data_IF_456457524707
#
_entry.id   IF_456457524707
#
_cell.length_a   1.000
_cell.length_b   1.000
_cell.length_c   1.000
_cell.angle_alpha   90.00
_cell.angle_beta   90.00
_cell.angle_gamma   90.00
#
_symmetry.space_group_name_H-M   'P 1'
#
loop_
_entity.id
_entity.type
_entity.pdbx_description
1 polymer ?
#
# COMPACT_ATOMS: atom_id res chain seq x y z
N UNK A 1 30.43 21.20 -68.17
CA UNK A 1 30.40 19.82 -69.14
C UNK A 1 29.54 18.76 -68.61
N UNK A 2 28.17 18.53 -68.41
CA UNK A 2 27.04 18.20 -69.51
C UNK A 2 27.26 16.68 -68.94
N UNK A 3 26.21 16.16 -69.08
CA UNK A 3 24.63 15.76 -68.81
C UNK A 3 24.29 15.00 -68.38
N UNK A 4 23.53 14.94 -66.94
CA UNK A 4 21.95 14.30 -67.50
C UNK A 4 21.59 13.41 -68.44
N UNK A 5 20.87 12.38 -68.08
CA UNK A 5 19.83 11.83 -68.58
C UNK A 5 19.56 10.51 -68.69
N UNK A 6 18.33 9.67 -68.23
CA UNK A 6 17.15 10.11 -67.63
C UNK A 6 16.44 8.11 -67.05
N UNK A 7 15.47 8.41 -65.79
CA UNK A 7 14.19 7.53 -66.19
C UNK A 7 13.85 6.03 -66.85
N UNK A 8 13.34 4.88 -66.45
CA UNK A 8 12.11 5.44 -65.38
C UNK A 8 11.66 3.91 -65.17
N UNK A 9 11.44 3.34 -64.26
CA UNK A 9 10.61 2.45 -63.55
C UNK A 9 10.49 0.84 -63.95
N UNK A 10 10.68 -0.02 -62.75
CA UNK A 10 9.30 -0.93 -62.20
C UNK A 10 9.89 -1.39 -61.01
N UNK A 11 8.74 -1.12 -59.93
CA UNK A 11 8.22 -1.65 -58.73
C UNK A 11 8.44 -2.86 -58.56
N UNK A 12 9.19 -3.99 -57.53
CA UNK A 12 8.48 -4.44 -56.44
C UNK A 12 9.68 -4.65 -55.49
N UNK A 13 8.87 -4.56 -54.03
CA UNK A 13 9.36 -4.96 -52.92
C UNK A 13 11.17 -4.09 -51.62
N UNK A 14 10.52 -3.39 -51.46
CA UNK A 14 10.77 -3.62 -49.96
C UNK A 14 11.05 -1.99 -48.95
N UNK A 15 9.91 -1.63 -48.59
CA UNK A 15 8.97 -0.50 -48.57
C UNK A 15 8.51 -0.84 -46.73
N UNK A 16 9.64 -1.98 -46.44
CA UNK A 16 9.01 -2.29 -44.67
C UNK A 16 10.56 -1.47 -43.38
N UNK A 17 11.51 -1.95 -44.05
CA UNK A 17 13.15 -1.83 -43.94
C UNK A 17 13.26 -0.11 -43.61
N UNK A 18 12.60 0.60 -44.00
CA UNK A 18 12.39 2.54 -43.52
C UNK A 18 11.93 2.74 -42.63
N UNK A 19 10.88 2.01 -42.57
CA UNK A 19 10.25 2.74 -41.02
C UNK A 19 10.70 1.97 -39.34
N UNK A 20 11.78 1.46 -39.41
CA UNK A 20 12.29 0.64 -38.72
C UNK A 20 13.34 1.18 -37.28
N UNK A 21 14.22 1.95 -38.52
CA UNK A 21 15.21 3.38 -38.41
C UNK A 21 15.11 4.69 -37.82
N UNK A 22 13.65 5.31 -38.03
CA UNK A 22 13.24 6.79 -37.60
C UNK A 22 12.22 6.15 -36.07
N UNK A 23 11.73 4.92 -35.76
CA UNK A 23 11.34 4.73 -34.66
C UNK A 23 12.24 4.59 -33.22
N UNK A 24 13.74 4.45 -33.72
CA UNK A 24 14.42 4.54 -32.54
C UNK A 24 15.50 5.49 -31.92
N UNK A 25 14.98 6.92 -32.48
CA UNK A 25 15.55 7.87 -31.38
C UNK A 25 14.73 8.93 -31.06
N UNK A 26 13.58 8.19 -30.68
CA UNK A 26 12.30 9.06 -29.54
C UNK A 26 12.24 8.25 -28.28
N UNK A 27 13.08 7.21 -27.62
CA UNK A 27 12.89 7.02 -26.21
C UNK A 27 13.56 8.21 -25.62
N UNK A 28 12.80 9.50 -25.59
CA UNK A 28 13.08 10.81 -24.29
C UNK A 28 13.50 9.81 -23.14
N UNK A 29 14.68 9.68 -22.72
CA UNK A 29 14.90 9.46 -21.16
C UNK A 29 13.78 9.97 -20.17
N UNK A 30 12.67 9.35 -19.49
CA UNK A 30 12.29 10.13 -18.49
C UNK A 30 13.14 10.65 -17.79
N UNK A 31 13.31 11.97 -17.61
CA UNK A 31 14.24 12.39 -15.93
C UNK A 31 13.09 12.16 -15.13
N UNK A 32 13.59 11.41 -13.98
CA UNK A 32 13.60 10.86 -12.59
C UNK A 32 12.14 11.91 -12.18
N UNK A 33 11.38 12.17 -11.33
CA UNK A 33 9.84 13.60 -11.44
C UNK A 33 10.80 14.35 -10.76
N UNK A 34 11.42 13.94 -10.08
CA UNK A 34 12.05 14.74 -8.78
C UNK A 34 13.05 15.76 -9.33
N UNK A 35 13.63 15.78 -10.53
CA UNK A 35 14.48 16.07 -11.65
C UNK A 35 13.67 17.23 -12.49
N UNK A 36 12.63 16.93 -12.31
CA UNK A 36 11.30 17.86 -13.22
C UNK A 36 10.72 18.93 -12.08
N UNK A 37 10.87 18.42 -10.66
CA UNK A 37 10.18 18.61 -9.85
C UNK A 37 11.52 19.78 -9.54
N UNK A 38 12.62 19.53 -9.38
CA UNK A 38 13.65 20.52 -9.30
C UNK A 38 14.06 21.39 -9.98
N UNK A 39 13.83 21.27 -11.60
CA UNK A 39 14.13 22.23 -12.56
C UNK A 39 12.68 23.29 -12.29
N UNK A 40 11.57 22.81 -12.04
CA UNK A 40 10.40 24.16 -11.79
C UNK A 40 10.47 24.90 -10.60
N UNK A 41 10.46 24.67 -9.60
CA UNK A 41 10.78 25.05 -8.20
C UNK A 41 12.01 26.42 -8.29
N UNK A 42 12.93 26.03 -9.42
CA UNK A 42 14.13 27.08 -9.31
C UNK A 42 15.35 26.85 -8.44
N UNK A 43 15.02 26.20 -6.90
CA UNK A 43 15.75 25.48 -6.19
C UNK A 43 17.39 25.06 -6.55
N UNK A 44 18.80 25.29 -6.51
CA UNK A 44 19.95 24.43 -6.36
C UNK A 44 19.94 23.37 -6.05
N UNK A 45 20.62 22.18 -7.28
CA UNK A 45 20.21 20.84 -7.18
C UNK A 45 21.13 20.49 -5.81
N UNK A 46 22.16 21.26 -5.18
CA UNK A 46 22.91 20.46 -4.27
C UNK A 46 21.98 20.85 -2.81
N UNK A 47 20.94 21.73 -2.75
CA UNK A 47 19.89 22.12 -2.16
C UNK A 47 19.06 20.81 -1.74
N UNK A 48 18.10 20.94 -2.50
CA UNK A 48 17.75 19.10 -2.91
C UNK A 48 17.88 18.29 -2.01
N UNK A 49 18.99 18.14 -2.81
CA UNK A 49 20.35 16.93 -2.52
C UNK A 49 20.12 16.99 -1.13
N UNK A 50 20.63 17.87 -0.27
CA UNK A 50 20.79 18.30 1.01
C UNK A 50 19.45 17.49 2.04
N UNK A 51 18.27 18.44 1.56
CA UNK A 51 16.93 17.64 1.98
C UNK A 51 16.84 16.36 1.78
N UNK A 52 16.89 15.57 0.74
CA UNK A 52 16.48 14.69 0.13
C UNK A 52 17.88 13.55 1.27
N UNK A 53 19.25 14.12 1.42
CA UNK A 53 20.30 13.59 2.28
C UNK A 53 19.54 13.83 3.82
N UNK A 54 19.15 14.46 4.24
CA UNK A 54 18.04 14.88 5.74
C UNK A 54 16.98 13.78 5.46
N UNK A 55 16.00 14.06 4.56
CA UNK A 55 14.95 13.04 4.66
C UNK A 55 14.72 11.97 4.57
N UNK A 56 16.11 11.07 4.55
CA UNK A 56 16.92 10.03 4.46
C UNK A 56 16.77 9.47 5.86
N UNK A 57 17.81 10.33 6.37
CA UNK A 57 18.22 10.06 7.82
C UNK A 57 16.57 9.84 8.81
N UNK A 58 16.04 10.95 8.94
CA UNK A 58 14.54 10.91 9.46
C UNK A 58 13.86 9.32 8.81
N UNK A 59 13.69 8.94 7.81
CA UNK A 59 12.82 7.97 7.79
C UNK A 59 13.43 6.37 7.96
N UNK A 60 14.92 6.69 7.99
CA UNK A 60 15.75 5.15 8.31
C UNK A 60 15.21 5.17 10.13
N UNK A 61 15.69 6.22 10.52
CA UNK A 61 15.76 6.78 12.07
C UNK A 61 14.41 5.88 12.44
N UNK A 62 13.32 6.73 12.10
CA UNK A 62 12.31 6.51 12.29
C UNK A 62 11.79 5.14 12.24
N UNK A 63 11.86 5.03 11.11
CA UNK A 63 11.20 3.32 10.85
C UNK A 63 12.62 2.17 11.70
N UNK A 64 13.51 2.25 12.28
CA UNK A 64 14.17 1.91 13.27
C UNK A 64 13.83 1.85 14.65
N UNK A 65 13.39 3.37 14.75
CA UNK A 65 12.90 3.17 16.23
C UNK A 65 11.33 2.87 16.35
N UNK A 66 10.38 2.45 15.42
CA UNK A 66 9.27 2.03 15.36
C UNK A 66 9.41 0.62 15.35
N UNK A 67 10.07 -0.19 14.64
CA UNK A 67 9.98 -1.50 13.94
C UNK A 67 11.91 -2.06 14.32
N UNK A 68 12.47 -2.02 15.56
CA UNK A 68 13.56 -2.43 15.64
C UNK A 68 13.61 -3.68 15.30
N UNK A 69 12.38 -4.55 15.71
CA UNK A 69 12.78 -6.16 15.39
C UNK A 69 13.05 -6.39 14.19
N UNK A 70 12.44 -5.67 12.93
CA UNK A 70 13.15 -5.79 11.40
C UNK A 70 14.97 -5.93 11.40
N UNK A 71 15.71 -5.29 12.12
CA UNK A 71 16.66 -4.88 12.59
C UNK A 71 17.75 -5.96 12.99
N UNK A 72 17.13 -6.85 14.39
CA UNK A 72 17.73 -7.46 15.12
C UNK A 72 18.56 -8.37 14.50
N UNK A 73 18.84 -9.61 13.69
CA UNK A 73 19.40 -10.67 12.63
C UNK A 73 19.88 -9.50 11.15
N UNK A 74 19.89 -8.52 10.91
CA UNK A 74 20.26 -8.45 9.70
C UNK A 74 21.77 -7.11 10.12
N UNK A 75 22.58 -7.45 10.51
CA UNK A 75 24.19 -7.01 11.13
C UNK A 75 24.47 -5.80 9.91
N UNK A 76 24.69 -6.69 8.52
CA UNK A 76 24.66 -6.38 7.45
C UNK A 76 24.39 -5.05 6.82
N UNK A 77 23.18 -5.71 6.85
CA UNK A 77 21.95 -4.30 6.18
C UNK A 77 21.80 -3.20 7.17
N UNK A 78 21.84 -3.42 8.30
CA UNK A 78 21.73 -2.10 9.66
C UNK A 78 23.43 -1.32 9.44
N UNK A 79 24.34 -1.92 9.48
CA UNK A 79 26.00 -1.49 9.67
C UNK A 79 25.44 -0.61 8.33
N UNK A 80 25.48 -1.12 7.15
CA UNK A 80 25.30 -0.19 5.60
C UNK A 80 24.08 1.16 6.09
N UNK A 81 23.27 1.06 7.01
CA UNK A 81 22.32 1.86 7.20
C UNK A 81 22.96 3.21 7.59
N UNK A 82 23.49 2.35 8.53
CA UNK A 82 24.57 3.80 9.72
C UNK A 82 25.20 4.09 9.19
N UNK A 83 25.80 2.75 8.54
CA UNK A 83 27.57 3.90 7.99
C UNK A 83 26.86 4.74 6.87
N UNK A 84 25.81 4.91 6.34
CA UNK A 84 24.99 5.85 5.55
C UNK A 84 24.48 6.82 5.84
N UNK A 85 24.07 6.79 7.02
CA UNK A 85 23.55 8.50 8.11
C UNK A 85 24.98 8.50 8.75
N UNK A 86 25.76 8.53 9.25
CA UNK A 86 27.09 8.90 9.20
C UNK A 86 27.75 9.90 8.54
N UNK A 87 27.97 8.76 6.93
CA UNK A 87 28.23 9.88 5.93
C UNK A 87 27.52 10.83 5.67
N UNK A 88 26.34 10.84 5.73
CA UNK A 88 25.57 12.05 5.61
C UNK A 88 25.46 13.04 6.81
N UNK A 89 25.27 12.42 7.77
CA UNK A 89 25.55 13.60 9.29
C UNK A 89 26.81 14.06 9.12
N UNK A 90 28.02 13.51 8.73
CA UNK A 90 29.64 14.07 8.67
C UNK A 90 29.38 15.21 6.98
N UNK A 91 28.72 15.65 6.58
CA UNK A 91 28.71 16.53 5.80
C UNK A 91 28.10 17.31 5.63
N UNK A 92 27.29 17.46 6.87
CA UNK A 92 26.48 18.68 7.41
C UNK A 92 27.38 19.58 8.34
N UNK A 93 29.21 19.53 8.45
CA UNK A 93 30.03 19.94 8.96
C UNK A 93 29.88 21.20 7.72
N UNK A 94 29.68 21.34 6.53
CA UNK A 94 29.79 22.28 5.75
C UNK A 94 28.91 22.88 4.70
N UNK A 95 27.73 22.74 5.84
CA UNK A 95 26.29 23.45 6.07
C UNK A 95 26.73 24.69 6.57
N UNK A 96 25.15 24.86 6.68
CA UNK A 96 24.85 26.05 7.70
C UNK A 96 25.22 25.80 9.16
N UNK A 97 24.80 27.05 9.85
CA UNK A 97 25.01 27.08 11.29
C UNK A 97 24.14 25.94 12.36
N UNK A 98 22.91 25.85 11.64
CA UNK A 98 21.64 24.82 11.87
C UNK A 98 21.98 23.68 11.40
N UNK A 99 22.97 23.39 10.40
CA UNK A 99 23.36 22.00 10.01
C UNK A 99 24.56 21.69 10.92
N UNK A 100 24.97 22.44 11.49
CA UNK A 100 26.15 21.79 12.75
C UNK A 100 25.81 21.66 13.50
N UNK A 101 24.55 22.75 14.40
CA UNK A 101 23.68 22.45 15.52
C UNK A 101 23.09 20.82 14.99
N UNK A 102 22.65 20.55 13.51
CA UNK A 102 22.07 18.76 14.21
C UNK A 102 23.11 17.73 14.39
N UNK A 103 24.78 17.90 13.41
CA UNK A 103 25.81 17.35 13.58
C UNK A 103 26.20 17.56 14.83
N UNK A 104 26.22 18.37 15.72
CA UNK A 104 26.68 18.47 17.38
C UNK A 104 25.32 17.31 18.16
N UNK A 105 24.31 18.11 17.75
CA UNK A 105 23.15 17.47 18.95
C UNK A 105 23.07 15.44 17.88
N UNK A 106 23.84 15.07 16.96
CA UNK A 106 23.76 13.91 16.36
C UNK A 106 24.54 13.12 17.47
N UNK A 107 25.74 13.82 17.29
CA UNK A 107 27.18 13.38 18.39
C UNK A 107 26.99 13.76 19.87
N UNK A 108 26.13 14.66 20.25
CA UNK A 108 26.18 14.60 21.50
C UNK A 108 24.74 13.42 22.47
N UNK A 109 23.30 13.38 21.43
CA UNK A 109 22.87 12.66 21.94
C UNK A 109 23.31 10.77 21.59
N UNK A 110 24.40 10.58 21.25
CA UNK A 110 25.31 9.30 20.86
C UNK A 110 24.18 8.35 19.88
N UNK A 111 23.29 8.88 18.91
CA UNK A 111 22.92 8.31 18.56
C UNK A 111 23.11 7.26 18.03
N UNK A 112 24.63 6.43 17.28
CA UNK A 112 25.21 5.55 16.75
C UNK A 112 24.94 4.40 17.76
N UNK A 113 25.64 4.71 18.95
CA UNK A 113 25.34 4.30 20.48
C UNK A 113 23.54 3.55 20.83
N UNK A 114 22.85 4.51 20.40
CA UNK A 114 21.87 4.41 20.83
C UNK A 114 20.74 3.44 20.11
N UNK A 115 21.13 3.64 18.62
CA UNK A 115 20.94 2.54 18.00
C UNK A 115 21.53 1.47 18.11
N UNK A 116 23.04 0.67 18.28
CA UNK A 116 23.39 -0.48 19.11
C UNK A 116 22.69 -1.57 20.15
N UNK A 117 22.58 -0.32 20.67
CA UNK A 117 21.92 -0.71 22.60
C UNK A 117 20.81 -0.63 22.00
N UNK A 118 19.48 -0.55 21.41
CA UNK A 118 18.12 -0.87 21.11
C UNK A 118 18.27 -2.09 19.91
N UNK A 119 19.17 -2.09 19.25
CA UNK A 119 19.15 -3.38 18.53
C UNK A 119 19.70 -4.66 19.61
N UNK A 120 20.87 -4.42 19.90
CA UNK A 120 21.04 -5.36 21.30
C UNK A 120 19.95 -5.75 22.17
N UNK A 121 18.84 -5.17 22.89
CA UNK A 121 18.49 -5.09 23.95
C UNK A 121 17.31 -5.89 23.11
N UNK A 122 17.10 -5.29 21.78
CA UNK A 122 15.70 -6.40 21.01
C UNK A 122 15.94 -7.17 20.38
N UNK A 123 17.38 -7.92 20.48
CA UNK A 123 17.82 -9.20 20.09
C UNK A 123 17.54 -10.20 21.57
N UNK A 124 17.82 -9.26 22.17
CA UNK A 124 18.04 -10.24 23.64
C UNK A 124 16.50 -10.34 24.48
N UNK A 125 15.61 -9.48 24.23
CA UNK A 125 14.03 -9.67 24.26
C UNK A 125 13.78 -10.59 22.90
N UNK A 126 14.19 -11.33 22.10
CA UNK A 126 13.75 -12.13 20.62
C UNK A 126 14.59 -13.51 21.38
N UNK A 127 16.08 -13.71 21.90
CA UNK A 127 16.44 -14.89 22.59
C UNK A 127 15.58 -15.37 23.99
N UNK A 128 15.34 -14.36 24.48
CA UNK A 128 14.64 -14.95 25.81
C UNK A 128 13.09 -15.40 25.46
N UNK A 129 12.75 -15.02 24.45
CA UNK A 129 11.34 -15.66 24.06
C UNK A 129 11.76 -16.60 22.70
N UNK A 130 12.93 -17.09 23.26
CA UNK A 130 12.88 -18.42 22.28
C UNK A 130 13.64 -18.62 20.49
N UNK A 131 13.38 -16.90 20.16
CA UNK A 131 13.75 -16.85 19.21
C UNK A 131 15.44 -16.42 18.65
N UNK A 132 16.04 -17.55 17.95
CA UNK A 132 17.58 -17.33 18.37
C UNK A 132 18.09 -17.35 17.06
N UNK A 133 17.63 -17.22 15.85
CA UNK A 133 17.71 -16.64 14.66
C UNK A 133 16.66 -16.32 13.40
N UNK A 134 17.20 -15.54 12.31
CA UNK A 134 16.39 -14.96 11.65
C UNK A 134 15.13 -15.49 10.72
N UNK A 135 14.06 -15.00 10.13
CA UNK A 135 13.36 -15.63 9.59
C UNK A 135 13.59 -16.44 8.27
N UNK A 136 14.64 -15.54 7.70
CA UNK A 136 15.12 -16.29 6.38
C UNK A 136 16.28 -17.32 6.49
N UNK A 137 16.73 -17.42 7.58
CA UNK A 137 17.51 -18.30 8.24
C UNK A 137 17.19 -19.89 8.17
N UNK A 138 15.89 -19.68 9.35
CA UNK A 138 15.18 -20.73 9.65
C UNK A 138 14.35 -21.36 8.41
N UNK A 139 13.72 -20.19 7.72
CA UNK A 139 13.17 -20.56 6.42
C UNK A 139 14.13 -21.25 5.21
N UNK A 140 15.40 -20.96 5.19
CA UNK A 140 16.08 -21.67 4.58
C UNK A 140 16.47 -22.74 4.77
N UNK A 141 16.24 -23.43 5.99
CA UNK A 141 16.70 -24.15 7.04
C UNK A 141 15.48 -25.40 6.20
N UNK A 142 14.70 -24.67 6.70
CA UNK A 142 13.25 -25.29 7.02
C UNK A 142 12.82 -26.18 5.02
N UNK A 143 13.52 -24.88 4.23
CA UNK A 143 13.15 -25.17 2.89
C UNK A 143 14.13 -26.84 2.28
N UNK A 144 15.34 -26.26 3.33
CA UNK A 144 16.47 -27.24 2.56
C UNK A 144 16.10 -28.02 3.20
N UNK A 145 16.06 -28.67 4.22
CA UNK A 145 15.09 -29.83 5.47
C UNK A 145 13.86 -30.60 4.49
N UNK A 146 13.47 -30.09 3.77
CA UNK A 146 12.41 -30.89 3.03
C UNK A 146 12.47 -30.57 1.68
N UNK A 147 13.33 -30.15 1.34
CA UNK A 147 13.27 -30.18 -0.35
C UNK A 147 14.25 -31.01 -0.50
N UNK A 148 15.08 -31.00 0.11
CA UNK A 148 16.45 -32.43 -0.22
C UNK A 148 15.32 -33.73 0.13
N UNK A 149 15.19 -34.61 1.02
CA UNK A 149 14.19 -35.94 0.88
C UNK A 149 13.29 -35.66 0.02
N UNK A 150 12.83 -34.87 -0.82
CA UNK A 150 11.89 -34.53 -1.74
C UNK A 150 12.37 -34.73 -3.03
N UNK A 151 13.45 -34.32 -3.24
CA UNK A 151 14.77 -34.23 -3.90
C UNK A 151 15.00 -35.67 -4.55
N UNK A 152 15.22 -35.84 -3.58
CA UNK A 152 15.94 -37.54 -3.05
C UNK A 152 14.02 -38.58 -3.68
N UNK A 153 13.61 -38.50 -2.86
CA UNK A 153 12.36 -39.24 -3.46
C UNK A 153 12.01 -39.26 -4.68
N UNK A 154 11.82 -38.01 -5.27
CA UNK A 154 11.58 -38.26 -6.98
C UNK A 154 12.99 -38.50 -7.77
N UNK A 155 14.48 -38.35 -7.63
CA UNK A 155 15.31 -39.44 -7.87
C UNK A 155 14.83 -40.69 -8.04
N UNK A 156 14.82 -41.49 -6.73
CA UNK A 156 14.42 -42.70 -6.56
C UNK A 156 12.99 -43.65 -7.36
N UNK A 157 12.18 -42.61 -7.56
CA UNK A 157 10.88 -42.61 -8.34
C UNK A 157 11.21 -43.00 -9.97
N UNK A 158 12.37 -41.87 -10.67
CA UNK A 158 12.80 -42.30 -11.73
C UNK A 158 13.25 -43.14 -11.79
N UNK A 159 14.43 -43.69 -11.38
CA UNK A 159 14.79 -44.79 -11.03
C UNK A 159 13.91 -46.22 -11.20
N UNK A 160 12.64 -45.91 -10.50
CA UNK A 160 11.68 -46.97 -10.54
C UNK A 160 10.92 -47.12 -11.96
N UNK A 161 10.79 -46.25 -12.96
CA UNK A 161 10.11 -46.57 -14.15
C UNK A 161 8.74 -45.78 -13.90
N UNK A 162 8.59 -45.35 -12.70
CA UNK A 162 6.87 -45.32 -12.28
C UNK A 162 5.93 -43.97 -13.26
N UNK A 163 4.89 -44.30 -13.59
CA UNK A 163 4.54 -43.79 -14.47
C UNK A 163 4.60 -42.19 -13.94
N UNK A 164 4.60 -41.09 -15.16
CA UNK A 164 4.63 -40.00 -14.71
C UNK A 164 3.20 -39.12 -14.15
N UNK A 165 2.05 -40.01 -14.25
CA UNK A 165 0.77 -39.71 -13.78
C UNK A 165 1.03 -39.43 -12.35
N UNK A 166 1.52 -40.77 -11.40
CA UNK A 166 1.79 -40.86 -10.15
C UNK A 166 2.77 -39.87 -9.47
N UNK A 167 3.31 -39.62 -10.52
CA UNK A 167 4.95 -38.27 -9.98
C UNK A 167 4.38 -36.92 -10.27
N UNK A 168 3.04 -36.35 -10.62
CA UNK A 168 2.89 -35.26 -10.82
C UNK A 168 2.33 -34.45 -9.81
N UNK A 169 1.49 -35.39 -8.82
CA UNK A 169 0.88 -34.71 -7.62
C UNK A 169 1.68 -34.45 -6.57
N UNK A 170 3.20 -35.70 -6.52
CA UNK A 170 3.98 -35.63 -5.60
C UNK A 170 5.09 -33.96 -6.03
N UNK A 171 5.06 -33.98 -7.35
CA UNK A 171 5.52 -32.27 -7.80
C UNK A 171 4.50 -31.29 -7.15
N UNK A 172 3.22 -31.40 -7.26
CA UNK A 172 2.30 -30.30 -7.16
C UNK A 172 2.39 -30.18 -5.61
N UNK A 173 2.63 -31.15 -4.78
CA UNK A 173 2.32 -30.93 -3.07
C UNK A 173 4.66 -30.49 -2.73
N UNK A 174 5.29 -30.79 -3.72
CA UNK A 174 6.74 -29.71 -3.90
C UNK A 174 6.75 -28.52 -3.74
N UNK A 175 5.34 -28.13 -4.78
CA UNK A 175 5.35 -26.60 -5.50
C UNK A 175 5.23 -25.87 -3.66
N UNK A 176 4.22 -26.66 -3.57
CA UNK A 176 3.11 -25.70 -2.40
C UNK A 176 4.36 -25.98 -1.39
N UNK A 177 4.61 -26.84 -0.50
CA UNK A 177 5.14 -26.55 0.68
C UNK A 177 5.97 -25.95 0.94
N UNK A 178 7.21 -25.16 0.43
CA UNK A 178 7.79 -23.92 0.72
C UNK A 178 7.10 -22.42 0.52
N UNK A 179 6.37 -22.53 0.10
CA UNK A 179 5.15 -21.51 0.01
C UNK A 179 4.08 -21.49 1.55
N UNK A 180 3.72 -22.82 1.60
CA UNK A 180 3.25 -22.76 3.04
C UNK A 180 4.40 -23.02 4.23
N UNK A 181 5.31 -23.31 4.11
CA UNK A 181 6.08 -22.85 5.16
C UNK A 181 6.71 -21.60 5.23
N UNK A 182 6.82 -20.60 4.23
CA UNK A 182 6.80 -19.33 4.14
C UNK A 182 5.87 -18.65 4.73
N UNK A 183 4.58 -18.32 4.39
CA UNK A 183 3.85 -18.10 5.17
C UNK A 183 3.60 -18.58 6.87
N UNK A 184 3.79 -19.99 7.17
CA UNK A 184 3.72 -19.97 8.82
C UNK A 184 4.61 -19.05 9.47
N UNK A 185 6.40 -19.46 8.26
CA UNK A 185 7.60 -18.57 9.39
C UNK A 185 7.23 -17.03 9.64
N UNK A 186 7.04 -16.49 8.35
CA UNK A 186 6.84 -15.06 8.80
C UNK A 186 5.38 -14.84 9.47
N UNK A 187 3.88 -15.25 9.59
CA UNK A 187 2.86 -15.05 9.87
C UNK A 187 3.86 -14.90 11.80
N UNK A 188 4.00 -16.50 12.11
CA UNK A 188 4.36 -16.67 13.12
C UNK A 188 5.65 -15.32 13.81
N UNK A 189 6.92 -14.90 13.13
CA UNK A 189 7.35 -13.61 12.93
C UNK A 189 6.89 -12.59 13.28
N UNK A 190 5.44 -12.29 12.32
CA UNK A 190 4.67 -11.14 12.52
C UNK A 190 3.90 -10.80 13.99
N UNK A 191 3.52 -12.20 14.06
CA UNK A 191 2.55 -12.36 15.52
C UNK A 191 3.51 -12.55 16.90
N UNK A 192 4.70 -12.76 16.26
CA UNK A 192 5.73 -12.15 17.48
C UNK A 192 6.42 -10.58 17.93
N UNK A 193 6.72 -9.95 16.30
CA UNK A 193 6.71 -8.61 16.59
C UNK A 193 5.35 -7.68 17.47
N UNK A 194 4.33 -8.22 17.29
CA UNK A 194 3.42 -7.98 17.29
C UNK A 194 2.62 -7.67 18.89
N UNK A 195 3.24 -8.92 19.79
CA UNK A 195 3.19 -9.26 20.86
C UNK A 195 4.11 -8.54 21.72
N UNK A 196 4.77 -8.55 21.07
CA UNK A 196 6.23 -7.89 21.74
C UNK A 196 6.60 -6.41 21.78
N UNK A 197 6.05 -5.88 20.83
CA UNK A 197 6.37 -4.06 19.98
C UNK A 197 6.28 -3.55 21.43
N UNK A 198 4.98 -3.32 22.40
CA UNK A 198 5.16 -2.51 23.15
C UNK A 198 5.93 -2.94 24.66
N UNK A 199 6.49 -4.46 24.58
CA UNK A 199 7.71 -4.78 25.99
C UNK A 199 8.76 -3.66 25.09
N UNK A 200 9.61 -3.90 24.25
CA UNK A 200 10.32 -3.48 23.73
C UNK A 200 10.28 -1.77 23.49
N UNK A 201 9.27 -1.22 23.35
CA UNK A 201 9.57 0.14 23.29
C UNK A 201 9.43 0.60 25.35
N UNK A 202 8.81 0.04 25.94
CA UNK A 202 8.92 0.44 27.26
C UNK A 202 9.95 0.27 27.48
N UNK A 203 10.81 -1.05 27.58
CA UNK A 203 12.06 -1.38 28.13
C UNK A 203 13.04 -0.23 27.87
N UNK A 204 13.23 0.16 26.15
CA UNK A 204 13.91 1.54 25.58
C UNK A 204 13.08 2.56 25.09
N UNK A 205 12.64 3.22 25.60
CA UNK A 205 11.69 4.20 25.60
C UNK A 205 12.66 5.16 25.47
N UNK A 206 13.42 5.92 26.55
CA UNK A 206 14.84 6.86 26.95
C UNK A 206 14.99 6.72 25.23
N UNK A 207 15.97 5.59 24.49
CA UNK A 207 16.43 5.50 23.69
C UNK A 207 15.93 5.93 21.96
N UNK A 208 14.59 5.31 22.19
CA UNK A 208 13.43 5.88 21.52
C UNK A 208 13.53 7.25 21.29
N UNK A 209 12.78 7.48 22.19
CA UNK A 209 12.97 9.25 22.85
C UNK A 209 13.71 10.26 22.34
N UNK A 210 15.12 9.56 22.40
CA UNK A 210 16.63 10.43 21.30
C UNK A 210 16.33 10.07 20.30
N UNK A 211 16.18 9.32 19.55
CA UNK A 211 16.23 9.25 18.14
C UNK A 211 14.99 10.16 17.83
N UNK A 212 13.90 9.70 18.15
CA UNK A 212 12.65 10.79 17.97
C UNK A 212 12.91 12.43 17.89
N UNK A 213 13.52 12.57 19.10
CA UNK A 213 13.86 14.28 19.12
C UNK A 213 14.60 14.43 18.01
N UNK A 214 15.91 13.94 17.66
CA UNK A 214 16.75 13.92 16.86
C UNK A 214 16.22 14.10 15.55
N UNK A 215 14.75 12.92 15.25
CA UNK A 215 13.96 13.59 14.05
C UNK A 215 13.11 14.64 13.96
N UNK A 216 12.45 14.82 14.83
CA UNK A 216 12.00 16.06 14.93
C UNK A 216 12.95 17.09 14.51
N UNK A 217 13.65 17.60 15.32
CA UNK A 217 15.21 18.54 15.16
C UNK A 217 15.51 18.87 13.49
N UNK A 218 15.65 17.56 13.34
CA UNK A 218 16.25 17.40 11.54
C UNK A 218 14.86 17.82 10.63
N UNK A 219 13.50 17.92 10.90
CA UNK A 219 12.44 17.88 10.25
C UNK A 219 12.07 19.15 10.10
N UNK A 220 12.27 19.44 11.14
CA UNK A 220 12.23 21.26 11.63
C UNK A 220 12.91 22.15 10.47
N UNK A 221 14.38 21.81 10.78
CA UNK A 221 15.55 22.24 9.70
C UNK A 221 15.33 22.21 8.44
N UNK A 222 14.65 20.92 7.98
CA UNK A 222 13.99 20.71 6.57
C UNK A 222 12.80 22.01 6.40
N UNK A 223 11.90 21.91 6.94
CA UNK A 223 10.86 22.51 6.64
C UNK A 223 11.28 24.41 6.85
N UNK A 224 12.00 24.78 8.04
CA UNK A 224 12.60 25.87 7.36
C UNK A 224 13.79 26.35 6.81
N UNK A 225 13.95 25.48 6.09
CA UNK A 225 15.06 26.00 4.92
C UNK A 225 14.14 25.51 3.65
N UNK A 226 13.12 24.67 3.38
CA UNK A 226 11.96 24.89 2.62
C UNK A 226 11.45 26.18 2.38
N UNK A 227 10.90 26.63 3.82
CA UNK A 227 10.83 27.91 4.14
C UNK A 227 11.07 29.44 3.28
N UNK A 228 12.72 29.12 3.83
CA UNK A 228 13.73 29.83 3.11
C UNK A 228 13.75 29.98 1.60
N UNK A 229 13.80 28.91 1.01
CA UNK A 229 13.46 28.90 -0.60
C UNK A 229 12.21 28.84 -1.07
N UNK A 230 11.22 29.18 -0.37
CA UNK A 230 9.79 30.01 -0.90
C UNK A 230 9.24 28.64 -1.99
N UNK A 231 9.58 27.21 -1.04
CA UNK A 231 9.21 25.96 -1.66
C UNK A 231 7.81 25.60 -1.54
N UNK A 232 6.62 25.25 -2.06
CA UNK A 232 5.62 24.96 -1.85
C UNK A 232 5.33 23.65 -1.03
N UNK A 233 5.39 23.43 0.29
CA UNK A 233 5.60 22.38 1.44
C UNK A 233 4.58 21.51 1.07
N UNK A 234 3.50 21.56 0.08
CA UNK A 234 2.73 20.31 -0.13
C UNK A 234 3.30 19.48 -1.19
N UNK A 235 4.45 19.89 -1.94
CA UNK A 235 4.69 19.18 -2.93
C UNK A 235 5.87 18.36 -1.95
N UNK A 236 5.94 18.45 -1.00
CA UNK A 236 7.33 17.69 -0.49
C UNK A 236 6.46 16.35 0.54
N UNK A 237 6.22 15.17 -0.37
CA UNK A 237 5.57 14.05 0.25
C UNK A 237 6.34 13.48 0.79
N UNK A 238 6.51 12.48 1.80
CA UNK A 238 7.75 11.85 2.45
C UNK A 238 6.36 10.86 3.13
N UNK A 239 7.11 9.60 4.03
CA UNK A 239 6.53 8.36 4.75
C UNK A 239 7.72 8.46 5.98
N UNK A 240 6.44 8.57 7.25
CA UNK A 240 7.29 7.65 8.68
C UNK A 240 6.20 6.98 9.00
N UNK A 241 6.69 6.44 9.84
CA UNK A 241 6.23 5.02 10.91
C UNK A 241 5.75 5.67 12.05
N UNK A 242 6.21 6.42 12.77
CA UNK A 242 5.51 7.22 13.97
C UNK A 242 4.73 8.82 13.26
N UNK A 243 3.63 8.86 14.18
CA UNK A 243 2.71 10.25 14.45
C UNK A 243 2.97 11.41 15.60
N UNK A 244 4.40 11.15 16.26
CA UNK A 244 4.94 11.85 16.77
C UNK A 244 5.40 13.33 17.23
N UNK A 245 5.71 13.53 15.45
CA UNK A 245 6.40 14.64 15.20
C UNK A 245 5.79 15.64 14.76
N UNK A 246 5.64 17.24 15.18
CA UNK A 246 5.03 18.31 14.98
C UNK A 246 4.98 19.05 13.76
N UNK A 247 4.15 19.92 13.34
CA UNK A 247 4.52 20.54 12.07
C UNK A 247 4.59 19.81 10.50
N UNK A 248 3.51 18.66 10.81
CA UNK A 248 3.77 17.93 9.75
C UNK A 248 1.91 17.74 9.59
N UNK A 249 1.86 17.93 8.44
CA UNK A 249 -0.02 17.35 7.91
C UNK A 249 0.18 15.62 7.41
N UNK A 250 -0.76 15.22 7.97
CA UNK A 250 -1.12 13.52 7.94
C UNK A 250 -1.73 13.65 6.28
N UNK A 251 -0.96 13.16 5.42
CA UNK A 251 -1.73 12.89 4.06
C UNK A 251 -2.85 11.78 4.01
N UNK A 252 -2.18 10.40 4.28
CA UNK A 252 -2.77 9.23 4.24
C UNK A 252 -2.15 8.05 5.53
N UNK A 253 -2.69 7.24 5.55
CA UNK A 253 -2.06 6.44 6.51
C UNK A 253 -2.30 4.98 5.50
N UNK A 254 -1.24 4.05 5.62
CA UNK A 254 -1.29 2.82 5.17
C UNK A 254 -0.76 1.69 5.76
N UNK A 255 -1.29 0.24 6.11
CA UNK A 255 -0.49 -0.52 6.84
C UNK A 255 -0.24 -1.78 5.34
N UNK A 256 1.41 -1.70 5.51
CA UNK A 256 2.28 -2.57 4.63
C UNK A 256 2.42 -3.76 5.50
N UNK A 257 2.21 -4.95 5.41
CA UNK A 257 2.73 -5.97 6.21
C UNK A 257 2.84 -6.35 7.96
N UNK A 258 1.56 -5.25 8.36
CA UNK A 258 2.04 -5.11 9.37
C UNK A 258 2.78 -4.14 10.21
N UNK A 259 3.27 -2.91 9.49
CA UNK A 259 3.40 -2.03 9.30
C UNK A 259 2.69 -0.44 8.75
N UNK A 260 2.39 0.53 9.87
CA UNK A 260 1.87 1.63 9.66
C UNK A 260 2.43 2.76 9.17
N UNK A 261 2.26 3.23 7.78
CA UNK A 261 3.44 3.93 7.26
C UNK A 261 2.23 5.31 7.07
N UNK A 262 2.72 6.61 7.83
CA UNK A 262 1.95 7.41 7.70
C UNK A 262 2.65 8.54 6.38
N UNK A 263 1.56 9.10 5.65
CA UNK A 263 2.21 9.88 4.67
C UNK A 263 2.00 11.15 4.95
N UNK A 264 3.07 11.92 4.92
CA UNK A 264 3.22 13.59 5.94
C UNK A 264 4.06 14.68 4.31
N UNK A 265 2.80 15.73 4.69
CA UNK A 265 4.19 16.75 3.85
C UNK A 265 3.94 17.89 5.09
N UNK A 266 4.98 19.03 5.21
CA UNK A 266 5.12 19.86 5.87
C UNK A 266 3.97 20.91 6.04
N UNK A 267 3.88 21.29 7.18
CA UNK A 267 2.40 22.13 7.38
C UNK A 267 3.41 23.91 7.41
N UNK A 268 2.41 24.86 7.41
CA UNK A 268 3.01 26.00 7.18
C UNK A 268 3.06 26.88 8.33
N UNK A 269 3.70 27.65 9.02
CA UNK A 269 3.46 28.20 10.47
C UNK A 269 2.22 29.43 10.13
N UNK A 270 1.73 28.94 12.03
CA UNK A 270 0.41 29.85 11.85
C UNK A 270 0.78 31.71 10.90
N UNK A 271 -0.41 32.04 10.10
CA UNK A 271 -0.56 33.25 10.03
C UNK A 271 0.42 33.14 8.58
N UNK A 272 0.77 32.02 8.18
CA UNK A 272 1.90 32.07 7.07
C UNK A 272 0.68 31.55 5.90
N UNK A 273 0.72 32.04 4.77
CA UNK A 273 -0.32 31.63 3.78
C UNK A 273 0.64 30.78 2.94
N UNK A 274 0.35 29.72 2.26
CA UNK A 274 0.89 28.86 0.94
C UNK A 274 1.58 29.63 0.45
N UNK A 275 2.45 29.10 -0.05
CA UNK A 275 3.43 29.28 -1.67
C UNK A 275 2.41 28.94 -2.94
N UNK A 276 2.09 30.02 -3.60
CA UNK A 276 1.82 29.52 -4.79
C UNK A 276 2.23 28.28 -5.69
N UNK A 277 1.76 27.23 -5.72
CA UNK A 277 2.14 25.91 -6.94
C UNK A 277 2.20 26.37 -8.55
N UNK A 278 3.32 26.51 -9.12
CA UNK A 278 3.56 26.69 -10.41
C UNK A 278 3.02 25.70 -10.54
N UNK A 279 2.45 26.13 -11.89
CA UNK A 279 0.97 25.42 -12.86
C UNK A 279 1.39 24.45 -13.68
N UNK A 280 3.15 24.28 -13.58
CA UNK A 280 3.49 22.71 -14.54
C UNK A 280 3.95 21.70 -13.50
N UNK A 281 3.78 22.01 -11.77
CA UNK A 281 3.79 21.46 -10.85
C UNK A 281 2.34 20.89 -10.24
N UNK A 282 1.05 21.63 -10.74
CA UNK A 282 0.17 21.06 -9.70
C UNK A 282 -0.48 19.84 -9.92
N UNK A 283 0.09 18.74 -11.30
CA UNK A 283 0.26 17.34 -10.83
C UNK A 283 0.47 16.69 -10.06
N UNK A 284 1.55 17.34 -9.12
CA UNK A 284 2.12 16.69 -8.14
C UNK A 284 1.67 17.36 -6.73
N UNK A 285 0.64 17.82 -6.95
CA UNK A 285 -0.33 18.37 -5.79
C UNK A 285 -0.88 17.28 -5.39
N UNK A 286 -1.56 16.40 -5.90
CA UNK A 286 -2.59 15.21 -6.19
C UNK A 286 -1.78 14.39 -5.18
N UNK A 287 -1.69 13.15 -4.31
CA UNK A 287 -1.13 12.45 -3.49
C UNK A 287 -0.90 11.46 -4.66
N UNK A 288 0.86 10.90 -5.29
CA UNK A 288 0.91 9.94 -6.03
C UNK A 288 0.18 8.40 -5.74
N UNK A 289 -0.80 8.64 -4.92
CA UNK A 289 -1.90 7.54 -4.69
C UNK A 289 -3.16 7.88 -5.75
N UNK A 290 -2.95 8.22 -6.52
CA UNK A 290 -4.04 7.57 -7.74
C UNK A 290 -3.57 6.56 -7.32
N UNK A 291 -4.39 5.71 -6.82
CA UNK A 291 -4.07 4.42 -6.93
C UNK A 291 -4.12 3.61 -8.11
N UNK A 292 -3.29 3.27 -8.97
CA UNK A 292 -4.30 2.48 -10.73
C UNK A 292 -5.01 2.28 -10.33
N UNK A 293 -6.18 2.96 -10.79
CA UNK A 293 -7.49 2.71 -11.29
C UNK A 293 -7.44 1.02 -11.19
N UNK A 294 -6.97 0.48 -10.10
CA UNK A 294 -7.68 -0.78 -10.29
C UNK A 294 -8.87 -0.94 -9.65
N UNK A 295 -10.22 -0.45 -10.17
CA UNK A 295 -10.98 -0.74 -9.59
C UNK A 295 -10.75 -1.28 -8.22
N UNK A 296 -11.29 -0.43 -7.02
CA UNK A 296 -11.12 -0.57 -5.59
C UNK A 296 -12.33 -1.87 -5.73
N UNK A 297 -12.04 -3.05 -5.63
CA UNK A 297 -13.33 -4.00 -4.94
C UNK A 297 -13.56 -3.94 -4.27
N UNK A 298 -15.29 -2.69 -4.09
CA UNK A 298 -15.65 -3.22 -2.98
C UNK A 298 -15.99 -4.60 -1.81
N UNK A 299 -15.38 -4.23 -0.34
CA UNK A 299 -15.57 -5.53 0.06
C UNK A 299 -16.49 -5.49 1.08
N UNK A 300 -17.21 -4.54 1.15
CA UNK A 300 -18.42 -4.74 2.39
C UNK A 300 -20.04 -4.62 1.41
N UNK A 301 -20.17 -5.72 0.92
CA UNK A 301 -21.65 -6.28 0.34
C UNK A 301 -22.70 -7.24 0.89
N UNK A 302 -23.22 -6.56 1.37
CA UNK A 302 -24.59 -6.89 2.17
C UNK A 302 -25.75 -7.61 1.25
N UNK A 303 -26.05 -9.22 1.87
CA UNK A 303 -26.76 -9.15 0.72
C UNK A 303 -28.41 -9.57 1.61
N UNK A 304 -29.11 -8.98 0.92
CA UNK A 304 -30.57 -9.38 2.17
C UNK A 304 -31.29 -10.31 1.28
N UNK A 305 -30.85 -11.32 2.49
CA UNK A 305 -31.89 -12.69 2.26
C UNK A 305 -33.14 -12.91 3.07
N UNK A 306 -33.78 -14.36 2.61
CA UNK A 306 -34.97 -14.40 2.91
C UNK A 306 -35.84 -13.48 2.96
N UNK A 307 -35.81 -12.63 1.72
CA UNK A 307 -36.56 -11.95 1.61
C UNK A 307 -38.34 -11.99 1.01
N UNK A 308 -38.81 -11.42 1.66
CA UNK A 308 -40.45 -11.08 1.54
C UNK A 308 -41.20 -9.99 0.68
N UNK A 309 -40.32 -9.77 -0.52
CA UNK A 309 -41.15 -8.79 -1.76
C UNK A 309 -42.07 -8.90 -2.35
N UNK A 310 -42.90 -8.23 -2.89
CA UNK A 310 -43.83 -8.39 -3.77
C UNK A 310 -44.10 -6.86 -4.21
N UNK A 311 -44.09 -6.88 -5.71
CA UNK A 311 -44.30 -5.84 -6.76
C UNK A 311 -43.50 -4.44 -6.19
N UNK A 312 -42.32 -5.20 -5.95
CA UNK A 312 -40.81 -3.93 -5.71
C UNK A 312 -40.72 -3.08 -3.87
N UNK A 313 -41.65 -4.32 -3.14
CA UNK A 313 -41.77 -3.90 -1.47
C UNK A 313 -41.50 -4.38 -0.63
N UNK A 314 -40.60 -4.83 -0.41
CA UNK A 314 -39.42 -4.85 0.57
C UNK A 314 -40.50 -5.17 1.78
N UNK A 315 -41.10 -6.49 2.15
CA UNK A 315 -41.84 -6.49 3.48
C UNK A 315 -40.47 -6.71 4.81
N UNK A 316 -39.73 -7.45 4.75
CA UNK A 316 -39.05 -7.96 5.79
C UNK A 316 -37.78 -8.92 5.12
N UNK A 317 -36.20 -8.51 5.81
CA UNK A 317 -35.51 -9.17 5.08
C UNK A 317 -34.45 -9.65 6.26
N UNK A 318 -33.01 -10.50 6.10
CA UNK A 318 -31.94 -10.86 6.83
C UNK A 318 -31.21 -10.39 5.96
N UNK A 319 -30.33 -9.21 6.71
CA UNK A 319 -28.82 -8.61 6.23
C UNK A 319 -27.90 -9.42 6.51
N UNK A 320 -27.44 -9.80 5.04
CA UNK A 320 -26.20 -11.44 5.30
C UNK A 320 -24.84 -10.48 4.84
N UNK A 321 -23.63 -10.06 5.70
CA UNK A 321 -22.58 -10.22 5.15
C UNK A 321 -22.00 -10.88 4.09
N UNK A 322 -21.53 -10.56 3.24
CA UNK A 322 -20.82 -11.40 2.04
C UNK A 322 -19.65 -10.75 1.02
N UNK A 323 -18.51 -10.81 2.41
CA UNK A 323 -17.40 -10.42 2.44
C UNK A 323 -16.46 -11.42 1.69
N UNK A 324 -16.82 -12.80 1.80
CA UNK A 324 -16.30 -13.87 0.75
C UNK A 324 -16.87 -13.65 -0.98
N UNK A 325 -17.84 -13.14 -1.19
CA UNK A 325 -18.33 -13.17 -2.72
C UNK A 325 -17.83 -11.52 -3.10
N UNK A 326 -17.32 -10.90 -2.36
CA UNK A 326 -17.22 -9.74 -2.74
C UNK A 326 -16.77 -9.53 -4.20
N UNK A 327 -16.18 -9.76 -4.57
CA UNK A 327 -15.32 -10.06 -5.79
C UNK A 327 -16.27 -10.58 -7.02
N UNK A 328 -17.00 -11.43 -6.36
CA UNK A 328 -17.97 -11.67 -7.65
C UNK A 328 -19.04 -10.85 -7.78
N UNK A 329 -19.67 -10.07 -6.70
CA UNK A 329 -20.63 -9.31 -6.87
C UNK A 329 -20.28 -8.19 -7.42
N UNK A 330 -18.48 -7.90 -7.15
CA UNK A 330 -18.14 -6.61 -7.88
C UNK A 330 -18.11 -6.80 -9.67
N UNK A 331 -17.88 -8.26 -10.24
CA UNK A 331 -17.72 -8.30 -11.31
C UNK A 331 -19.29 -8.41 -12.21
N UNK A 332 -20.28 -8.39 -11.45
CA UNK A 332 -21.71 -8.57 -11.15
C UNK A 332 -21.82 -7.00 -11.62
N UNK A 333 -21.97 -6.18 -10.28
CA UNK A 333 -21.85 -4.75 -10.55
C UNK A 333 -21.28 -4.38 -11.79
N UNK A 334 -20.05 -4.61 -12.05
CA UNK A 334 -19.38 -3.51 -13.43
C UNK A 334 -19.95 -4.33 -14.56
N UNK A 335 -20.77 -5.39 -14.74
CA UNK A 335 -21.37 -6.18 -15.71
C UNK A 335 -22.78 -5.75 -16.02
N UNK A 336 -23.23 -5.17 -14.80
CA UNK A 336 -24.75 -4.16 -15.03
C UNK A 336 -24.89 -2.96 -15.35
N UNK A 337 -25.80 -2.65 -15.75
CA UNK A 337 -26.65 -0.92 -16.29
C UNK A 337 -27.61 -0.84 -15.45
N UNK A 338 -27.01 0.72 -14.77
CA UNK A 338 -27.40 1.35 -13.15
C UNK A 338 -28.66 2.26 -14.23
N UNK A 339 -30.06 2.37 -13.09
CA UNK A 339 -30.82 3.17 -13.30
C UNK A 339 -31.55 3.75 -12.20
N UNK A 340 -31.53 5.31 -12.06
CA UNK A 340 -32.37 5.34 -10.76
C UNK A 340 -33.09 4.45 -10.14
N UNK A 341 -33.93 4.52 -8.96
CA UNK A 341 -35.12 4.26 -8.71
C UNK A 341 -35.70 4.98 -9.11
N UNK A 342 -37.15 4.60 -9.58
CA UNK A 342 -38.10 5.41 -9.29
C UNK A 342 -38.82 5.93 -8.50
N UNK A 343 -38.85 4.97 -7.36
CA UNK A 343 -39.42 4.57 -5.97
C UNK A 343 -38.36 5.36 -5.00
N UNK A 344 -38.69 5.88 -3.74
CA UNK A 344 -37.74 6.34 -2.85
C UNK A 344 -37.46 4.86 -1.76
N UNK A 345 -36.28 5.24 -1.02
CA UNK A 345 -35.80 4.20 0.21
C UNK A 345 -37.69 3.47 1.04
N UNK A 346 -38.01 4.80 1.41
CA UNK A 346 -39.24 4.63 2.11
C UNK A 346 -40.33 3.75 1.31
N UNK A 347 -40.30 3.93 0.10
CA UNK A 347 -41.57 3.05 -0.62
C UNK A 347 -40.78 2.03 -0.54
N UNK A 348 -39.43 1.27 -0.54
CA UNK A 348 -39.28 0.47 -1.08
C UNK A 348 -38.95 -0.61 0.27
N UNK A 349 -38.54 -0.28 1.46
CA UNK A 349 -38.51 -0.62 2.63
C UNK A 349 -39.29 0.43 3.62
N UNK A 350 -40.63 0.43 3.60
CA UNK A 350 -41.48 1.17 4.34
C UNK A 350 -41.46 0.77 5.68
N UNK A 351 -40.72 -0.16 6.49
CA UNK A 351 -40.51 -0.33 8.14
C UNK A 351 -38.97 0.05 8.42
N UNK A 352 -38.25 0.20 7.71
CA UNK A 352 -36.76 0.57 7.73
C UNK A 352 -36.74 1.40 8.93
N UNK A 353 -36.10 0.59 10.56
CA UNK A 353 -35.92 0.76 11.33
C UNK A 353 -35.36 0.02 12.20
N UNK A 354 -34.80 -0.08 13.53
CA UNK A 354 -33.97 -0.52 14.37
C UNK A 354 -33.38 -2.18 14.21
N UNK A 355 -34.81 -2.89 14.10
CA UNK A 355 -35.25 -4.05 14.21
C UNK A 355 -35.39 -4.73 12.56
N UNK A 356 -35.32 -4.00 11.38
CA UNK A 356 -34.76 -4.63 10.04
C UNK A 356 -34.65 -3.33 9.46
N UNK A 357 -33.20 -3.16 9.60
CA UNK A 357 -32.06 -2.26 9.68
C UNK A 357 -30.95 -3.24 9.14
N UNK A 358 -30.05 -2.67 7.78
CA UNK A 358 -28.54 -2.83 7.31
C UNK A 358 -28.37 -2.19 8.37
N UNK A 359 -26.79 -2.57 9.05
CA UNK A 359 -25.83 -2.41 9.54
C UNK A 359 -23.99 -2.66 9.39
N UNK A 360 -23.56 -1.45 9.93
CA UNK A 360 -22.10 -1.94 9.42
C UNK A 360 -21.23 -2.48 10.19
N UNK A 361 -19.88 -2.75 9.74
CA UNK A 361 -19.10 -3.21 10.83
C UNK A 361 -18.86 -2.87 11.62
N UNK A 362 -19.25 -1.77 12.30
CA UNK A 362 -19.36 -1.05 13.30
C UNK A 362 -20.16 -1.45 14.62
N UNK A 363 -21.64 -1.64 14.22
CA UNK A 363 -22.89 -2.31 14.38
C UNK A 363 -23.70 -0.68 14.16
N UNK A 364 -23.27 0.24 13.97
CA UNK A 364 -24.13 1.97 13.51
C UNK A 364 -25.44 1.11 12.48
N UNK A 365 -26.51 1.65 12.25
CA UNK A 365 -27.29 1.95 11.28
C UNK A 365 -26.77 2.60 10.34
N UNK A 366 -26.78 2.00 8.86
CA UNK A 366 -26.77 2.26 7.99
C UNK A 366 -27.58 3.25 7.35
N UNK A 367 -27.25 4.45 7.57
CA UNK A 367 -28.29 5.49 6.41
C UNK A 367 -28.19 5.14 4.93
N UNK A 368 -29.14 4.97 4.41
CA UNK A 368 -28.93 4.56 2.71
C UNK A 368 -29.45 6.14 2.13
N UNK A 369 -28.08 6.09 1.24
CA UNK A 369 -28.51 7.65 0.52
C UNK A 369 -29.13 7.43 -0.92
N UNK A 370 -28.73 6.24 -1.26
CA UNK A 370 -29.05 6.28 -2.94
C UNK A 370 -29.39 4.68 -3.03
N UNK A 371 -31.08 4.35 -3.75
CA UNK A 371 -31.02 3.49 -4.61
C UNK A 371 -31.54 3.40 -5.71
N UNK A 372 -30.31 2.46 -6.76
CA UNK A 372 -30.60 1.98 -7.93
C UNK A 372 -30.84 0.81 -8.06
N UNK A 373 -31.39 0.43 -9.49
CA UNK A 373 -32.24 -0.55 -10.38
C UNK A 373 -30.77 -1.14 -10.67
N UNK A 374 -29.76 -2.42 -10.77
CA UNK A 374 -29.20 -2.99 -11.19
C UNK A 374 -29.99 -3.78 -12.37
N UNK A 375 -29.40 -3.61 -13.73
CA UNK A 375 -29.67 -4.46 -14.99
C UNK A 375 -28.40 -5.26 -15.15
N UNK A 376 -28.59 -6.69 -14.87
CA UNK A 376 -27.33 -7.59 -15.08
C UNK A 376 -27.59 -8.38 -16.40
N UNK A 377 -26.52 -8.44 -17.43
CA UNK A 377 -26.72 -8.60 -18.90
C UNK A 377 -28.42 -8.41 -19.37
N UNK A 378 -28.70 -7.51 -19.61
CA UNK A 378 -30.18 -7.03 -19.90
C UNK A 378 -31.59 -7.73 -19.60
N UNK A 379 -31.04 -8.99 -18.51
CA UNK A 379 -32.39 -10.07 -18.35
C UNK A 379 -32.81 -10.28 -16.81
N UNK A 380 -31.70 -9.92 -16.19
CA UNK A 380 -32.27 -9.77 -14.41
C UNK A 380 -31.59 -8.54 -13.60
N UNK A 381 -33.19 -7.90 -12.63
CA UNK A 381 -32.88 -6.87 -12.37
C UNK A 381 -32.83 -7.26 -10.60
N UNK A 382 -32.10 -6.71 -9.78
CA UNK A 382 -32.31 -6.38 -8.42
C UNK A 382 -31.44 -4.81 -8.24
N UNK A 383 -31.97 -5.03 -7.18
CA UNK A 383 -31.85 -3.20 -6.17
C UNK A 383 -30.80 -3.41 -5.38
N UNK A 384 -30.31 -2.18 -5.97
CA UNK A 384 -28.52 -1.95 -5.25
C UNK A 384 -28.93 -0.87 -4.17
N UNK A 385 -28.34 -0.68 -3.03
CA UNK A 385 -28.63 0.49 -2.21
C UNK A 385 -27.71 0.60 -1.46
N UNK A 386 -26.75 2.00 -1.93
CA UNK A 386 -25.66 2.88 -1.45
C UNK A 386 -26.28 3.48 0.06
N UNK A 387 -25.20 3.53 1.11
CA UNK A 387 -25.36 3.58 2.08
C UNK A 387 -24.35 4.83 2.02
N UNK A 388 -24.94 5.57 2.82
CA UNK A 388 -23.62 7.25 3.37
C UNK A 388 -22.59 6.64 4.03
N UNK A 389 -21.41 7.61 4.19
CA UNK A 389 -19.70 6.84 4.87
C UNK A 389 -20.17 7.02 6.38
N UNK A 390 -20.00 5.44 6.93
CA UNK A 390 -20.56 5.40 8.47
C UNK A 390 -19.08 6.63 9.37
N UNK A 391 -19.27 6.79 10.31
CA UNK A 391 -18.24 7.13 11.38
C UNK A 391 -16.82 6.48 11.32
N UNK A 392 -17.09 5.27 11.18
CA UNK A 392 -16.08 4.65 10.89
C UNK A 392 -15.16 4.61 9.73
N UNK A 393 -15.31 5.31 9.23
CA UNK A 393 -14.70 5.30 7.38
C UNK A 393 -15.47 4.32 6.43
N UNK A 394 -16.04 3.64 6.50
CA UNK A 394 -16.66 2.55 5.66
C UNK A 394 -17.80 3.04 5.13
N UNK A 395 -17.86 2.57 3.84
CA UNK A 395 -19.17 3.10 3.33
C UNK A 395 -20.02 1.02 2.79
N UNK A 396 -20.94 1.33 2.77
CA UNK A 396 -21.90 -0.10 3.37
C UNK A 396 -22.80 0.01 1.53
N UNK A 397 -22.85 -1.17 1.04
CA UNK A 397 -23.45 -1.53 -0.26
C UNK A 397 -24.43 -2.66 0.20
N UNK A 398 -26.15 -2.59 -0.15
CA UNK A 398 -26.47 -3.56 -0.46
C UNK A 398 -26.92 -4.22 -1.23
N UNK A 399 -27.79 -5.40 -1.75
CA UNK A 399 -28.17 -5.80 -2.59
C UNK A 399 -29.46 -6.51 -2.30
N UNK A 400 -30.11 -6.95 -3.18
CA UNK A 400 -31.12 -7.35 -3.09
C UNK A 400 -32.49 -7.73 -4.04
N UNK A 401 -32.83 -8.78 -4.09
CA UNK A 401 -33.95 -8.96 -5.00
C UNK A 401 -35.42 -8.33 -5.34
N UNK A 402 -35.48 -7.67 -6.26
CA UNK A 402 -36.78 -6.67 -6.38
C UNK A 402 -38.24 -7.79 -5.78
N UNK A 403 -38.40 -8.90 -5.95
CA UNK A 403 -39.56 -9.77 -5.88
C UNK A 403 -38.93 -11.31 -5.23
N UNK A 404 -39.52 -11.98 -3.89
CA UNK A 404 -39.67 -13.29 -3.45
C UNK A 404 -39.44 -14.16 -5.01
N UNK A 405 -40.53 -13.96 -6.00
CA UNK A 405 -40.84 -14.99 -7.09
C UNK A 405 -39.57 -15.00 -8.10
N UNK A 406 -38.89 -13.95 -8.23
CA UNK A 406 -37.84 -13.51 -9.16
C UNK A 406 -36.99 -14.91 -9.48
N UNK A 407 -37.05 -15.28 -10.64
CA UNK A 407 -35.88 -16.57 -10.95
C UNK A 407 -34.37 -15.99 -10.84
N UNK A 408 -33.77 -16.46 -10.16
CA UNK A 408 -32.33 -16.07 -9.90
C UNK A 408 -31.58 -16.39 -11.28
N UNK A 409 -30.74 -16.15 -11.62
CA UNK A 409 -30.10 -16.93 -12.77
C UNK A 409 -28.65 -17.92 -12.34
N UNK A 410 -28.72 -19.29 -12.63
CA UNK A 410 -27.65 -20.22 -12.43
C UNK A 410 -26.30 -19.55 -11.63
N UNK A 411 -25.86 -18.71 -12.53
CA UNK A 411 -24.20 -17.61 -12.09
C UNK A 411 -24.31 -16.98 -10.92
N UNK A 412 -26.05 -17.09 -10.46
CA UNK A 412 -26.19 -15.60 -9.69
C UNK A 412 -26.42 -16.11 -7.54
N UNK A 413 -26.97 -17.43 -8.33
CA UNK A 413 -27.78 -18.30 -6.84
C UNK A 413 -26.78 -18.12 -5.93
N UNK A 414 -25.63 -18.66 -5.70
CA UNK A 414 -24.78 -18.66 -4.73
C UNK A 414 -24.42 -16.92 -4.30
N UNK A 415 -25.06 -16.09 -4.48
CA UNK A 415 -25.01 -14.42 -4.08
C UNK A 415 -25.84 -14.59 -3.68
N UNK A 416 -27.33 -14.37 -4.00
CA UNK A 416 -28.91 -14.44 -3.44
C UNK A 416 -29.59 -15.21 -2.56
N UNK A 417 -29.36 -16.38 -2.86
CA UNK A 417 -30.28 -18.08 -2.66
C UNK A 417 -29.35 -18.82 -1.71
N UNK A 418 -28.03 -18.41 -1.67
CA UNK A 418 -27.11 -19.12 -0.68
C UNK A 418 -26.52 -18.37 0.62
#
# INVERSE_FOLDING_TARGET
MTENEKTINKNEKSSEEQGAKAKRLRKKKEKPRQQSLQEALGIDVKEIQDIEEKLFIARFLDYFSEDTLDFIYKDKGTDQYVKKVTDKVAKLDQGNEEDKLLKLSFEDKNLITTIYNLKANAESVAQNKGIKSSPDKRLRWLSLAVTVPLLGLVFILSFLNIDIIFLFPILCVFCIIPQFLRGYVLKKWFAFKEENKNEIYTQNREDIMLIKSFIGDLLNNIRAKLLQEEVPLQLIKFVLHSRDYENLKLLNTKNIRGLTQYYYSFEYPEGMEPFPIPENLKQYEQPDFQEPQKEKTEKNFIVLTELKAKDGIIKSFVPTLRGDLAEKINQVLNASQFSDSPKEVNEIIPNYSNEMAIYCLCGEIVEIADVQISKWKDEFEFYLFEGKECKCGETVYAISLMDESTSVPEELKDIFLR
#
